data_IF_430764409367
#
_entry.id   IF_430764409367
#
_cell.length_a   1.000
_cell.length_b   1.000
_cell.length_c   1.000
_cell.angle_alpha   90.00
_cell.angle_beta   90.00
_cell.angle_gamma   90.00
#
_symmetry.space_group_name_H-M   'P 1'
#
loop_
_entity.id
_entity.type
_entity.pdbx_description
1 polymer ?
#
# COMPACT_ATOMS: atom_id res chain seq x y z
N UNK A 1 -13.51 19.43 -3.44
CA UNK A 1 -12.16 20.16 -4.32
C UNK A 1 -11.05 18.97 -3.41
N UNK A 2 -10.39 18.02 -4.50
CA UNK A 2 -9.49 17.00 -3.77
C UNK A 2 -8.47 17.35 -3.21
N UNK A 3 -8.01 16.80 -2.07
CA UNK A 3 -6.68 17.18 -1.49
C UNK A 3 -5.48 17.38 -2.64
N UNK A 4 -5.83 17.91 -3.12
CA UNK A 4 -4.56 17.73 -4.63
C UNK A 4 -3.08 18.00 -3.76
N UNK A 5 -2.21 16.96 -4.26
CA UNK A 5 -0.85 17.47 -3.68
C UNK A 5 0.00 17.28 -5.11
N UNK A 6 1.42 17.88 -4.94
CA UNK A 6 2.51 17.22 -6.32
C UNK A 6 3.90 17.04 -5.17
N UNK A 7 4.55 16.56 -6.14
CA UNK A 7 5.95 16.49 -5.13
C UNK A 7 6.84 15.75 -6.50
N UNK A 8 8.06 16.35 -5.81
CA UNK A 8 9.51 16.10 -7.25
C UNK A 8 9.10 17.32 -8.35
N UNK A 9 9.74 16.60 -9.62
CA UNK A 9 9.44 17.15 -10.53
C UNK A 9 8.44 17.11 -11.60
N UNK A 10 7.76 17.51 -11.62
CA UNK A 10 6.35 18.03 -12.70
C UNK A 10 6.78 18.74 -13.99
N UNK A 11 5.92 18.43 -14.87
CA UNK A 11 6.25 19.44 -16.28
C UNK A 11 4.68 20.28 -15.66
N UNK A 12 4.72 21.87 -16.36
CA UNK A 12 3.62 23.19 -16.29
C UNK A 12 2.39 22.20 -16.75
N UNK A 13 2.11 21.69 -17.37
CA UNK A 13 0.91 20.50 -17.78
C UNK A 13 0.89 19.38 -18.29
N UNK A 14 -0.47 18.82 -17.63
CA UNK A 14 -0.69 17.07 -18.22
C UNK A 14 -0.01 17.10 -19.46
N UNK A 15 0.22 15.92 -19.70
CA UNK A 15 0.45 15.27 -20.88
C UNK A 15 1.16 15.91 -21.61
N UNK A 16 2.21 16.59 -21.36
CA UNK A 16 2.92 17.64 -22.30
C UNK A 16 4.67 16.79 -21.88
N UNK A 17 5.70 17.59 -22.85
CA UNK A 17 6.66 17.00 -22.72
C UNK A 17 7.84 16.70 -21.37
N UNK A 18 7.93 16.15 -20.60
CA UNK A 18 8.47 16.42 -19.55
C UNK A 18 10.49 15.64 -19.60
N UNK A 19 11.26 16.52 -19.92
CA UNK A 19 12.39 16.07 -20.00
C UNK A 19 13.35 16.19 -19.28
N UNK A 20 14.78 15.00 -19.27
CA UNK A 20 15.49 14.71 -18.28
C UNK A 20 16.85 15.99 -18.62
N UNK A 21 17.39 16.52 -17.76
CA UNK A 21 19.11 16.51 -18.67
C UNK A 21 19.45 16.41 -19.49
N UNK A 22 19.48 15.23 -19.97
CA UNK A 22 20.45 14.54 -20.74
C UNK A 22 19.51 14.64 -22.34
N UNK A 23 18.17 15.15 -22.21
CA UNK A 23 17.09 15.57 -23.60
C UNK A 23 16.42 14.57 -23.63
N UNK A 24 16.07 13.19 -23.28
CA UNK A 24 15.67 12.53 -23.07
C UNK A 24 14.18 12.52 -22.22
N UNK A 25 12.93 11.83 -22.57
CA UNK A 25 11.92 11.80 -21.96
C UNK A 25 11.58 10.92 -20.49
N UNK A 26 11.18 11.86 -19.37
CA UNK A 26 10.15 10.32 -18.48
C UNK A 26 8.95 10.05 -18.96
N UNK A 27 8.48 8.76 -18.49
CA UNK A 27 7.48 8.25 -18.65
C UNK A 27 6.00 8.56 -17.91
N UNK A 28 5.44 8.94 -18.19
CA UNK A 28 4.25 9.53 -17.57
C UNK A 28 3.21 8.14 -17.48
N UNK A 29 2.83 8.03 -16.38
CA UNK A 29 2.01 6.85 -15.94
C UNK A 29 0.38 7.43 -14.94
N UNK A 30 -0.50 7.12 -15.83
CA UNK A 30 -1.57 7.81 -15.08
C UNK A 30 -2.09 6.73 -14.33
N UNK A 31 -2.19 6.52 -12.35
CA UNK A 31 -3.07 5.81 -11.48
C UNK A 31 -4.17 6.23 -11.25
N UNK A 32 -5.01 5.87 -11.92
CA UNK A 32 -6.59 6.28 -11.29
C UNK A 32 -7.35 4.86 -11.25
N UNK A 33 -8.60 5.74 -10.54
CA UNK A 33 -9.44 4.71 -10.13
C UNK A 33 -10.58 5.03 -11.40
N UNK A 34 -11.53 3.84 -11.00
CA UNK A 34 -12.83 3.61 -11.86
C UNK A 34 -12.72 3.89 -13.55
N UNK A 35 -11.81 3.72 -14.03
CA UNK A 35 -11.70 4.15 -14.97
C UNK A 35 -12.06 5.23 -15.73
N UNK A 36 -10.99 6.14 -15.20
CA UNK A 36 -11.44 8.08 -16.03
C UNK A 36 -12.09 8.68 -15.66
N UNK A 37 -12.25 8.15 -14.44
CA UNK A 37 -13.79 8.80 -13.77
C UNK A 37 -13.93 9.13 -12.13
N UNK A 38 -12.84 8.60 -11.53
CA UNK A 38 -12.74 8.75 -10.39
C UNK A 38 -11.46 9.68 -10.19
N UNK A 39 -10.71 10.18 -8.60
CA UNK A 39 -9.74 10.71 -8.46
C UNK A 39 -8.21 9.72 -8.93
N UNK A 40 -7.48 10.10 -9.71
CA UNK A 40 -6.10 10.10 -10.08
C UNK A 40 -4.87 10.77 -10.10
N UNK A 41 -3.48 9.86 -9.70
CA UNK A 41 -2.51 10.48 -9.72
C UNK A 41 -1.59 10.47 -10.78
N UNK A 42 -0.85 11.25 -11.34
CA UNK A 42 0.02 11.09 -12.85
C UNK A 42 1.44 11.19 -12.43
N UNK A 43 2.33 10.29 -12.91
CA UNK A 43 3.45 9.64 -11.82
C UNK A 43 4.13 9.60 -13.53
N UNK A 44 5.91 10.66 -13.29
CA UNK A 44 6.66 10.56 -14.09
C UNK A 44 7.97 10.16 -13.32
N UNK A 45 7.98 8.54 -14.33
CA UNK A 45 9.01 7.74 -14.06
C UNK A 45 10.29 8.12 -15.20
N UNK A 46 11.59 7.77 -14.37
CA UNK A 46 12.66 7.31 -15.42
C UNK A 46 12.96 6.13 -16.23
N UNK A 47 12.18 5.21 -15.96
CA UNK A 47 11.85 3.81 -17.29
C UNK A 47 10.14 3.51 -17.59
N UNK A 48 10.24 3.05 -18.33
CA UNK A 48 8.86 2.43 -18.62
C UNK A 48 8.35 1.28 -17.42
N UNK A 49 7.33 1.98 -16.69
CA UNK A 49 6.51 1.51 -15.41
C UNK A 49 6.30 0.17 -15.63
N UNK A 50 5.49 -0.39 -17.25
CA UNK A 50 4.93 -1.56 -17.44
C UNK A 50 6.00 -2.64 -17.32
N UNK A 51 7.43 -2.08 -17.51
CA UNK A 51 8.41 -3.24 -18.36
C UNK A 51 8.22 -4.10 -17.14
N UNK A 52 8.17 -5.62 -17.62
CA UNK A 52 8.51 -6.64 -16.73
C UNK A 52 9.66 -7.67 -17.39
N UNK A 53 10.63 -8.31 -16.93
CA UNK A 53 11.63 -9.39 -17.68
C UNK A 53 11.00 -10.68 -17.24
N UNK A 54 10.38 -10.88 -16.11
CA UNK A 54 10.30 -12.61 -15.59
C UNK A 54 8.82 -12.12 -14.71
N UNK A 55 8.01 -13.07 -14.67
CA UNK A 55 6.96 -13.45 -14.17
C UNK A 55 6.67 -15.04 -13.83
N UNK A 56 6.66 -14.97 -11.93
CA UNK A 56 6.30 -16.72 -11.55
C UNK A 56 5.36 -16.74 -10.13
N UNK A 57 4.71 -18.06 -10.35
CA UNK A 57 3.78 -17.61 -8.99
C UNK A 57 4.55 -17.44 -7.42
N UNK A 58 3.66 -16.78 -6.83
CA UNK A 58 3.68 -16.50 -5.65
C UNK A 58 2.96 -16.97 -4.77
N UNK A 59 3.48 -18.51 -3.99
CA UNK A 59 2.46 -18.94 -3.39
C UNK A 59 1.99 -18.15 -2.08
N UNK A 60 0.67 -17.54 -1.88
CA UNK A 60 0.30 -17.10 -0.91
C UNK A 60 0.28 -17.87 0.80
N UNK A 61 0.14 -17.18 1.77
CA UNK A 61 -0.75 -17.68 2.50
C UNK A 61 -1.62 -18.44 2.63
N UNK A 62 -2.25 -19.13 3.35
CA UNK A 62 -4.16 -19.31 3.59
C UNK A 62 -5.10 -18.21 4.22
N UNK A 63 -5.89 -17.75 2.97
CA UNK A 63 -6.27 -16.72 3.50
C UNK A 63 -8.02 -17.34 3.62
N UNK A 64 -8.84 -18.29 3.47
CA UNK A 64 -9.61 -19.38 3.94
C UNK A 64 -10.33 -18.45 5.21
N UNK A 65 -11.60 -18.25 4.97
CA UNK A 65 -12.55 -18.31 6.54
C UNK A 65 -13.00 -19.23 6.40
N UNK A 66 -13.64 -19.45 7.92
CA UNK A 66 -14.62 -20.38 7.67
C UNK A 66 -16.22 -19.50 8.97
N UNK A 67 -17.19 -19.42 8.40
CA UNK A 67 -18.48 -18.86 9.21
C UNK A 67 -18.70 -19.41 10.64
N UNK A 68 -19.16 -18.25 11.01
CA UNK A 68 -19.05 -18.46 12.91
C UNK A 68 -20.77 -18.79 13.04
N UNK A 69 -20.76 -20.13 12.96
CA UNK A 69 -22.18 -20.94 12.85
C UNK A 69 -22.31 -21.69 13.92
N UNK A 70 -22.86 -21.99 15.20
CA UNK A 70 -23.55 -21.09 15.26
C UNK A 70 -22.39 -19.58 15.75
N UNK A 71 -23.37 -18.56 16.23
CA UNK A 71 -22.86 -17.10 16.17
C UNK A 71 -22.12 -17.38 18.17
N UNK A 72 -20.78 -17.27 17.94
CA UNK A 72 -19.81 -17.52 18.95
C UNK A 72 -19.01 -16.08 19.65
N UNK A 73 -19.43 -15.67 20.94
CA UNK A 73 -18.28 -14.84 21.39
C UNK A 73 -16.81 -15.42 21.13
N UNK A 74 -15.81 -14.67 20.17
CA UNK A 74 -14.82 -15.07 20.27
C UNK A 74 -14.16 -14.17 21.01
N UNK A 75 -13.18 -14.51 22.07
CA UNK A 75 -11.92 -13.75 22.76
C UNK A 75 -10.60 -13.90 21.72
N UNK A 76 -10.16 -13.06 20.98
CA UNK A 76 -9.20 -13.43 20.00
C UNK A 76 -7.58 -12.50 20.80
N UNK A 77 -6.74 -13.52 20.96
CA UNK A 77 -5.48 -12.90 21.91
C UNK A 77 -4.46 -12.62 21.00
N UNK A 78 -4.61 -11.51 20.21
CA UNK A 78 -3.64 -11.40 18.74
C UNK A 78 -2.14 -11.71 19.31
N UNK A 79 -1.97 -10.66 20.58
CA UNK A 79 -0.10 -10.53 21.23
C UNK A 79 0.33 -12.19 20.77
N UNK A 80 -0.57 -13.27 21.48
CA UNK A 80 -0.15 -15.08 21.63
C UNK A 80 -0.07 -15.54 19.92
N UNK A 81 -0.24 -14.73 18.88
CA UNK A 81 0.22 -15.51 17.57
C UNK A 81 1.48 -15.11 16.86
N UNK A 82 2.77 -14.49 18.23
CA UNK A 82 3.59 -14.02 17.55
C UNK A 82 4.84 -14.40 18.84
N UNK A 83 5.57 -15.23 18.91
CA UNK A 83 6.62 -15.89 19.54
C UNK A 83 7.38 -14.13 19.95
N UNK A 84 7.63 -14.20 21.30
CA UNK A 84 8.15 -12.73 21.94
C UNK A 84 9.65 -12.47 20.58
N UNK A 85 10.06 -13.36 20.03
CA UNK A 85 11.75 -12.79 19.50
C UNK A 85 11.52 -13.56 18.11
N UNK A 86 10.03 -14.16 17.56
CA UNK A 86 10.22 -14.39 15.59
C UNK A 86 9.77 -12.95 14.94
N UNK A 87 9.26 -12.15 15.95
CA UNK A 87 9.24 -10.53 14.99
C UNK A 87 10.24 -10.18 14.27
N UNK A 88 11.78 -10.64 14.39
CA UNK A 88 12.79 -10.33 13.94
C UNK A 88 13.20 -10.47 12.50
N UNK A 89 12.26 -12.04 12.12
CA UNK A 89 12.61 -12.18 10.83
C UNK A 89 11.48 -12.06 10.34
N UNK A 90 10.15 -11.86 10.26
CA UNK A 90 8.90 -11.27 10.28
C UNK A 90 9.14 -10.05 9.48
N UNK A 91 8.68 -9.52 8.59
CA UNK A 91 8.05 -8.76 7.87
C UNK A 91 6.54 -8.13 7.95
N UNK A 92 5.88 -7.03 7.95
CA UNK A 92 4.79 -6.51 7.63
C UNK A 92 3.82 -7.30 6.58
N UNK A 93 4.22 -7.13 5.17
CA UNK A 93 3.46 -7.80 4.34
C UNK A 93 3.55 -9.50 4.07
N UNK A 94 4.60 -10.84 4.15
CA UNK A 94 4.51 -11.63 4.02
C UNK A 94 4.16 -12.63 5.09
N UNK A 95 3.96 -11.46 6.58
CA UNK A 95 4.13 -12.88 8.01
C UNK A 95 2.75 -12.31 8.40
N UNK A 96 1.99 -11.64 8.40
CA UNK A 96 0.79 -11.59 8.52
C UNK A 96 -0.58 -12.23 8.47
N UNK A 97 -1.40 -12.83 9.99
CA UNK A 97 -1.90 -13.76 10.26
C UNK A 97 -3.27 -13.12 10.01
N UNK A 98 -4.28 -13.74 9.20
CA UNK A 98 -5.62 -13.59 9.28
C UNK A 98 -6.27 -13.90 10.03
N UNK A 99 -6.87 -12.86 11.17
CA UNK A 99 -7.67 -12.76 12.06
C UNK A 99 -9.30 -13.30 11.59
N UNK A 100 -9.92 -12.19 11.46
CA UNK A 100 -11.01 -12.35 10.26
C UNK A 100 -11.53 -11.87 9.20
N UNK A 101 -12.20 -12.17 8.80
CA UNK A 101 -12.64 -11.62 7.55
C UNK A 101 -14.32 -11.79 6.78
N UNK A 102 -14.50 -11.22 5.73
CA UNK A 102 -16.20 -11.50 5.70
C UNK A 102 -15.92 -10.92 4.04
N UNK A 103 -16.95 -10.69 3.51
CA UNK A 103 -16.93 -10.08 2.21
C UNK A 103 -16.31 -8.79 1.66
N UNK A 104 -16.62 -8.12 2.44
CA UNK A 104 -15.71 -6.79 1.98
C UNK A 104 -14.31 -6.36 2.84
N UNK A 105 -14.49 -7.20 4.24
CA UNK A 105 -13.27 -6.97 4.46
C UNK A 105 -11.72 -8.28 4.92
N UNK A 106 -10.39 -8.15 4.88
CA UNK A 106 -9.82 -8.98 5.37
C UNK A 106 -9.00 -8.49 6.88
N UNK A 107 -8.62 -8.60 7.69
CA UNK A 107 -8.76 -8.30 8.87
C UNK A 107 -7.15 -9.02 9.29
N UNK A 108 -5.71 -8.74 9.30
CA UNK A 108 -4.72 -9.64 9.87
C UNK A 108 -3.86 -8.70 11.12
N UNK A 109 -3.13 -9.71 11.51
CA UNK A 109 -2.24 -9.07 12.28
C UNK A 109 -0.35 -9.40 12.68
N UNK A 110 0.15 -8.33 12.50
CA UNK A 110 1.71 -8.71 12.15
C UNK A 110 2.55 -8.41 13.21
N UNK A 111 3.19 -9.06 13.81
CA UNK A 111 4.44 -8.20 14.88
C UNK A 111 5.85 -8.96 13.70
N UNK A 112 6.48 -7.37 13.07
CA UNK A 112 8.00 -7.35 12.65
C UNK A 112 8.47 -6.76 13.10
N UNK A 113 9.91 -6.86 12.32
CA UNK A 113 11.12 -6.15 12.76
C UNK A 113 12.00 -6.50 11.14
N UNK A 114 11.67 -7.22 10.65
CA UNK A 114 12.48 -7.11 9.21
C UNK A 114 11.85 -5.95 7.59
N UNK A 115 12.56 -5.55 7.13
CA UNK A 115 12.14 -4.98 6.18
C UNK A 115 11.55 -5.77 5.06
N UNK A 116 10.23 -5.32 4.90
CA UNK A 116 9.47 -6.46 3.63
C UNK A 116 9.97 -6.26 2.56
N UNK A 117 9.35 -7.47 1.37
CA UNK A 117 9.83 -7.17 -0.09
C UNK A 117 8.76 -5.96 -0.43
N UNK A 118 9.39 -5.56 -1.71
CA UNK A 118 8.31 -5.00 -2.30
C UNK A 118 7.16 -5.58 -2.68
N UNK A 119 5.72 -4.58 -2.77
CA UNK A 119 4.71 -5.26 -2.59
C UNK A 119 3.94 -4.27 -3.13
N UNK A 120 2.56 -5.24 -3.98
CA UNK A 120 1.62 -4.76 -4.19
C UNK A 120 0.38 -5.16 -4.67
N UNK A 121 -0.39 -4.41 -3.76
CA UNK A 121 -1.94 -4.87 -3.87
C UNK A 121 -3.19 -4.53 -4.37
N UNK A 122 -2.97 -6.05 -5.62
CA UNK A 122 -4.18 -5.25 -6.70
C UNK A 122 -5.63 -5.78 -6.21
N UNK A 123 -5.75 -5.72 -4.60
CA UNK A 123 -7.09 -6.25 -4.71
C UNK A 123 -8.14 -5.37 -4.16
N UNK A 124 -7.64 -4.05 -3.35
CA UNK A 124 -8.04 -3.49 -3.01
C UNK A 124 -7.34 -2.26 -1.87
N UNK A 125 -7.71 -1.29 -1.32
CA UNK A 125 -6.98 -1.00 -0.69
C UNK A 125 -6.55 -1.40 0.93
N UNK A 126 -5.76 -0.73 1.17
CA UNK A 126 -5.21 -1.56 2.28
C UNK A 126 -5.30 -0.13 3.77
N UNK A 127 -5.93 -0.48 4.96
CA UNK A 127 -5.60 0.58 6.00
C UNK A 127 -5.17 -0.28 7.20
N UNK A 128 -3.60 0.10 7.72
CA UNK A 128 -2.99 -0.12 8.42
C UNK A 128 -2.43 0.92 10.10
N UNK A 129 -3.51 0.39 10.49
CA UNK A 129 -2.97 0.45 12.76
C UNK A 129 -1.60 0.15 12.80
N UNK A 130 -0.86 1.10 13.48
CA UNK A 130 0.01 1.06 14.06
C UNK A 130 -0.20 0.85 15.32
N UNK A 131 -0.11 0.03 15.58
CA UNK A 131 -0.84 -0.22 17.21
C UNK A 131 0.81 -0.08 18.22
N UNK A 132 2.19 -0.49 18.21
CA UNK A 132 3.53 0.35 18.54
C UNK A 132 4.32 0.07 17.38
N UNK A 133 5.52 0.83 17.81
CA UNK A 133 6.32 0.88 17.07
C UNK A 133 6.53 1.88 15.85
N UNK A 134 7.71 2.17 15.27
CA UNK A 134 7.84 3.21 14.06
C UNK A 134 8.64 2.15 12.77
N UNK A 135 8.52 2.65 11.92
CA UNK A 135 8.43 2.26 10.52
C UNK A 135 8.60 3.87 9.24
N UNK A 136 9.30 3.33 8.27
CA UNK A 136 9.55 4.16 6.86
C UNK A 136 8.93 3.09 6.34
N UNK A 137 7.38 3.69 5.70
CA UNK A 137 6.61 3.17 4.71
C UNK A 137 7.44 3.82 3.52
N UNK A 138 8.24 2.97 2.38
CA UNK A 138 8.78 3.56 1.20
C UNK A 138 7.57 3.25 0.17
N UNK A 139 7.22 4.15 -0.74
CA UNK A 139 6.06 4.09 -1.79
C UNK A 139 6.33 4.80 -2.67
N UNK A 140 6.37 4.44 -4.21
CA UNK A 140 6.16 4.71 -5.50
C UNK A 140 6.09 6.28 -5.33
N UNK A 141 5.16 6.70 -4.54
CA UNK A 141 5.59 8.12 -4.19
C UNK A 141 6.20 8.96 -3.06
N UNK A 142 6.74 8.27 -2.76
CA UNK A 142 8.06 8.93 -2.22
C UNK A 142 7.92 8.02 -0.59
N UNK A 143 8.99 8.29 0.43
CA UNK A 143 8.59 7.91 1.69
C UNK A 143 7.58 8.22 2.57
N UNK A 144 6.99 7.59 3.89
CA UNK A 144 5.89 7.87 5.19
C UNK A 144 6.93 7.50 6.39
N UNK A 145 6.87 8.70 7.67
CA UNK A 145 7.23 8.39 8.43
C UNK A 145 6.51 7.91 9.02
N UNK A 146 6.06 6.60 10.13
CA UNK A 146 5.04 6.23 10.52
C UNK A 146 4.98 5.53 12.15
N UNK A 147 4.31 6.06 12.84
CA UNK A 147 4.42 5.42 14.35
C UNK A 147 3.33 5.01 15.28
N UNK A 148 3.01 4.76 16.11
CA UNK A 148 2.39 4.20 17.26
C UNK A 148 1.49 5.53 17.02
N UNK A 149 -0.09 4.69 16.85
CA UNK A 149 -1.23 5.45 16.58
C UNK A 149 -1.59 5.88 15.47
N UNK A 150 -0.99 5.81 14.40
CA UNK A 150 -1.09 6.30 12.90
C UNK A 150 -1.92 5.06 11.77
N UNK A 151 -3.13 5.61 10.92
CA UNK A 151 -3.40 4.66 10.32
C UNK A 151 -2.34 5.34 9.03
N UNK A 152 -1.81 4.31 8.19
CA UNK A 152 -1.70 4.91 7.20
C UNK A 152 -2.56 3.82 5.83
N UNK A 153 -2.81 4.51 5.06
CA UNK A 153 -3.40 4.04 4.08
C UNK A 153 -2.90 4.08 2.59
N UNK A 154 -2.74 2.87 2.18
CA UNK A 154 -2.14 2.38 0.93
C UNK A 154 -3.21 2.31 0.13
N UNK A 155 -3.50 3.01 -1.15
CA UNK A 155 -4.54 3.08 -2.28
C UNK A 155 -4.34 1.34 -3.01
N UNK A 156 -4.78 0.90 -3.16
CA UNK A 156 -4.73 -0.15 -4.65
C UNK A 156 -4.07 -0.36 -5.67
N UNK A 157 -2.70 -1.04 -5.67
CA UNK A 157 -1.63 -1.25 -6.83
C UNK A 157 -0.56 0.02 -6.53
N UNK A 158 -0.12 0.55 -5.53
CA UNK A 158 0.39 1.65 -4.90
C UNK A 158 1.98 0.11 -4.64
N UNK A 159 2.73 0.18 -5.05
CA UNK A 159 3.86 -0.61 -4.43
C UNK A 159 4.51 0.28 -3.96
N UNK A 160 5.07 -0.47 -2.65
CA UNK A 160 5.58 0.01 -0.89
C UNK A 160 6.50 -1.14 -0.22
N UNK A 161 6.61 -0.60 0.54
CA UNK A 161 8.07 -1.66 0.91
C UNK A 161 7.89 -1.25 2.29
N UNK A 162 7.41 -1.73 3.64
CA UNK A 162 7.78 -1.70 5.55
C UNK A 162 9.58 -1.42 5.89
N UNK A 163 9.93 -0.66 6.25
CA UNK A 163 11.17 -0.44 6.97
C UNK A 163 10.88 0.00 8.67
N UNK A 164 10.48 -1.31 8.96
CA UNK A 164 10.58 -0.92 10.91
C UNK A 164 11.53 -0.41 11.38
N UNK A 165 11.86 0.34 12.06
CA UNK A 165 12.94 0.38 13.22
C UNK A 165 13.50 -0.22 13.89
N UNK A 166 15.09 -0.50 14.04
CA UNK A 166 15.60 -1.51 14.73
C UNK A 166 15.53 -1.67 16.10
N UNK A 167 15.24 -0.82 16.75
CA UNK A 167 15.25 -1.21 18.25
C UNK A 167 13.50 -1.74 18.87
N UNK A 168 12.54 -1.66 18.15
CA UNK A 168 11.67 -2.37 18.89
C UNK A 168 10.90 -3.29 17.61
N UNK A 169 10.08 -3.94 17.80
CA UNK A 169 8.86 -4.39 17.07
C UNK A 169 7.71 -3.79 16.38
N UNK A 170 7.96 -3.67 15.43
CA UNK A 170 6.45 -2.63 14.68
C UNK A 170 5.08 -3.99 15.22
N UNK A 171 3.72 -3.66 15.53
CA UNK A 171 3.09 -4.24 16.19
C UNK A 171 1.65 -3.14 15.22
N UNK A 172 0.94 -4.15 14.09
CA UNK A 172 0.88 -3.62 13.11
C UNK A 172 -0.92 -4.73 13.20
N UNK A 173 -1.96 -3.56 12.65
CA UNK A 173 -3.39 -4.05 12.09
C UNK A 173 -3.67 -3.72 11.15
N UNK A 174 -4.03 -4.56 10.19
CA UNK A 174 -3.90 -4.77 8.45
C UNK A 174 -5.11 -4.90 8.27
N UNK A 175 -5.65 -3.72 7.44
CA UNK A 175 -7.52 -4.08 7.32
C UNK A 175 -7.41 -4.05 5.59
N UNK A 176 -7.50 -5.26 5.23
CA UNK A 176 -7.57 -5.26 3.13
C UNK A 176 -8.56 -4.88 3.24
N UNK A 177 -9.29 -4.43 2.48
CA UNK A 177 -10.18 -3.80 1.32
C UNK A 177 -10.61 -4.51 0.41
N UNK A 178 -11.99 -4.94 -0.21
CA UNK A 178 -12.11 -5.52 -1.63
C UNK A 178 -12.47 -4.02 -2.05
N UNK A 179 -12.16 -3.07 -2.14
CA UNK A 179 -12.78 -1.95 -2.52
C UNK A 179 -11.76 -0.41 -1.66
N UNK A 180 -12.13 0.64 -2.22
CA UNK A 180 -11.59 1.97 -2.40
C UNK A 180 -11.69 2.27 -0.45
N UNK A 181 -10.90 3.02 0.16
CA UNK A 181 -11.08 3.41 1.52
C UNK A 181 -11.50 5.00 1.33
N UNK A 182 -12.44 5.43 1.82
CA UNK A 182 -12.40 6.71 1.80
C UNK A 182 -12.76 7.76 3.19
N UNK A 183 -13.24 8.78 3.19
CA UNK A 183 -13.51 8.75 5.03
C UNK A 183 -15.04 9.15 4.67
N UNK A 184 -15.95 8.88 5.44
CA UNK A 184 -16.92 8.94 6.00
C UNK A 184 -18.16 9.87 4.95
N UNK A 185 -18.67 9.58 4.30
CA UNK A 185 -19.78 11.06 3.38
C UNK A 185 -20.92 11.66 4.56
N UNK A 186 -20.87 11.42 6.12
CA UNK A 186 -21.66 12.11 6.56
C UNK A 186 -20.64 13.20 7.40
N UNK A 187 -19.16 12.88 6.95
CA UNK A 187 -18.28 13.77 7.60
C UNK A 187 -17.48 14.91 6.65
N UNK A 188 -17.90 14.74 5.35
CA UNK A 188 -18.01 15.31 4.02
C UNK A 188 -18.78 16.60 3.43
N UNK A 189 -18.64 17.66 3.49
CA UNK A 189 -19.18 18.59 2.51
C UNK A 189 -19.25 18.06 1.34
N UNK A 190 -20.32 18.32 0.63
CA UNK A 190 -20.71 18.24 -0.76
C UNK A 190 -19.60 18.19 -1.83
N UNK A 191 -18.34 19.24 -0.85
CA UNK A 191 -17.47 19.42 -2.07
C UNK A 191 -15.96 18.42 -1.44
N UNK A 192 -16.44 17.50 -0.32
CA UNK A 192 -15.08 16.97 0.23
C UNK A 192 -14.24 17.28 1.17
N UNK A 193 -14.53 18.60 1.49
CA UNK A 193 -14.16 19.18 2.92
C UNK A 193 -14.09 18.45 4.36
N UNK A 194 -13.30 18.20 5.33
CA UNK A 194 -14.25 17.66 6.69
C UNK A 194 -15.38 18.74 6.86
N UNK A 195 -16.41 18.52 7.55
CA UNK A 195 -17.39 19.02 8.26
C UNK A 195 -16.50 19.38 9.98
N UNK A 196 -17.17 20.70 10.29
CA UNK A 196 -16.10 20.75 11.38
C UNK A 196 -16.74 19.70 13.13
N UNK A 197 -17.78 18.97 13.01
CA UNK A 197 -17.85 17.50 13.85
C UNK A 197 -16.76 16.34 13.59
N UNK A 198 -16.42 16.55 12.27
CA UNK A 198 -15.80 15.11 12.13
C UNK A 198 -14.85 15.26 12.58
N UNK A 199 -14.11 13.50 13.15
CA UNK A 199 -12.85 13.54 14.36
C UNK A 199 -11.64 13.76 13.90
N UNK A 200 -11.92 14.03 13.10
CA UNK A 200 -10.35 15.05 12.35
C UNK A 200 -10.64 15.36 11.04
N UNK A 201 -9.40 15.79 10.73
CA UNK A 201 -9.38 17.23 9.72
C UNK A 201 -8.05 16.69 8.90
N UNK A 202 -8.44 17.75 7.71
CA UNK A 202 -7.06 17.90 6.84
C UNK A 202 -5.72 17.22 7.38
N UNK A 203 -5.30 19.06 8.23
CA UNK A 203 -4.29 19.08 9.15
C UNK A 203 -3.73 17.71 10.06
N UNK A 204 -4.37 16.71 10.24
CA UNK A 204 -3.86 15.59 10.52
C UNK A 204 -3.74 14.27 9.35
N UNK A 205 -4.03 14.64 7.97
CA UNK A 205 -3.62 14.10 7.02
C UNK A 205 -2.02 14.59 6.44
N UNK A 206 -1.13 13.04 6.87
CA UNK A 206 0.15 13.46 6.60
C UNK A 206 0.61 12.28 4.94
N UNK A 207 1.04 12.91 4.36
CA UNK A 207 1.22 12.49 3.22
C UNK A 207 2.97 12.25 2.81
N UNK A 208 3.25 11.36 1.59
CA UNK A 208 4.79 11.30 1.56
C UNK A 208 5.29 12.35 1.00
N UNK A 209 6.79 12.27 1.42
CA UNK A 209 7.67 13.14 1.06
C UNK A 209 7.89 12.89 -0.11
N UNK A 210 8.87 13.74 -0.75
CA UNK A 210 9.21 13.57 -1.98
C UNK A 210 9.42 12.16 -2.58
N UNK A 211 9.41 11.93 -4.05
CA UNK A 211 9.98 10.12 -4.38
C UNK A 211 11.58 10.53 -4.00
N UNK A 212 11.63 9.18 -4.21
CA UNK A 212 13.24 8.74 -4.11
C UNK A 212 13.54 7.60 -5.10
N UNK A 213 14.07 8.03 -5.60
CA UNK A 213 14.87 7.16 -7.09
C UNK A 213 15.64 6.18 -6.37
N UNK A 214 15.33 5.11 -6.80
CA UNK A 214 16.07 3.85 -5.92
C UNK A 214 17.08 3.16 -7.21
N UNK A 215 18.15 2.64 -6.99
CA UNK A 215 18.73 2.19 -8.24
C UNK A 215 18.49 0.36 -8.09
N UNK A 216 18.64 0.10 -9.01
CA UNK A 216 18.51 -1.51 -9.21
C UNK A 216 18.12 -2.26 -10.45
N UNK A 217 18.87 -3.43 -10.45
CA UNK A 217 18.34 -4.38 -11.80
C UNK A 217 17.82 -5.65 -11.24
N UNK A 218 16.84 -6.11 -12.18
CA UNK A 218 15.94 -7.17 -11.68
C UNK A 218 15.48 -7.89 -10.44
N UNK A 219 14.57 -6.57 -9.96
CA UNK A 219 13.71 -6.42 -9.03
C UNK A 219 12.58 -6.57 -8.76
N UNK A 220 12.93 -7.81 -7.94
CA UNK A 220 11.17 -8.40 -7.56
C UNK A 220 10.54 -7.64 -6.96
N UNK A 221 9.04 -7.46 -7.35
CA UNK A 221 8.29 -7.14 -6.32
C UNK A 221 6.50 -8.40 -6.42
N UNK A 222 6.51 -8.53 -5.19
CA UNK A 222 5.22 -9.49 -4.52
C UNK A 222 3.84 -8.98 -5.20
N UNK A 223 3.03 -9.12 -5.91
CA UNK A 223 1.86 -8.95 -6.26
C UNK A 223 0.67 -9.74 -6.09
N UNK A 224 -0.38 -9.52 -5.17
CA UNK A 224 -1.32 -9.83 -4.45
C UNK A 224 -2.35 -9.25 -5.64
N UNK A 225 -3.39 -10.77 -6.58
CA UNK A 225 -4.35 -10.63 -7.25
C UNK A 225 -5.25 -10.98 -7.12
N UNK A 226 -6.67 -11.44 -7.73
CA UNK A 226 -7.96 -11.85 -8.32
C UNK A 226 -7.53 -13.18 -8.97
N UNK A 227 -7.52 -14.34 -8.44
CA UNK A 227 -7.04 -15.49 -9.75
C UNK A 227 -7.88 -16.70 -9.51
N UNK A 228 -8.53 -17.28 -10.97
CA UNK A 228 -9.75 -18.07 -10.67
C UNK A 228 -8.41 -19.50 -10.31
N UNK A 229 -9.08 -20.39 -9.82
CA UNK A 229 -8.78 -21.94 -9.54
C UNK A 229 -7.91 -21.54 -7.84
N UNK A 230 -7.77 -20.18 -7.46
CA UNK A 230 -6.78 -20.21 -5.82
C UNK A 230 -7.68 -20.39 -4.70
N UNK A 231 -7.93 -21.39 -4.77
CA UNK A 231 -8.51 -22.32 -2.96
C UNK A 231 -9.38 -21.42 -2.99
N UNK A 232 -10.02 -21.77 -1.07
CA UNK A 232 -11.37 -21.03 -0.75
C UNK A 232 -10.51 -19.70 -0.63
N UNK A 233 -11.22 -18.34 -1.37
CA UNK A 233 -10.79 -17.36 -1.83
C UNK A 233 -10.59 -16.40 -2.57
N UNK A 234 -10.45 -16.86 -3.68
CA UNK A 234 -10.21 -16.23 -5.33
C UNK A 234 -9.26 -15.18 -5.52
N UNK A 235 -8.15 -15.52 -4.72
CA UNK A 235 -6.92 -14.61 -4.80
C UNK A 235 -5.44 -15.38 -4.60
N UNK A 236 -4.67 -14.91 -5.91
CA UNK A 236 -3.68 -15.36 -6.64
C UNK A 236 -2.44 -14.33 -6.18
N UNK A 237 -1.25 -15.20 -6.14
CA UNK A 237 0.22 -14.51 -5.92
C UNK A 237 1.09 -14.80 -7.46
N UNK A 238 1.74 -13.35 -7.73
CA UNK A 238 2.35 -13.38 -8.64
C UNK A 238 3.77 -12.50 -8.05
N UNK A 239 5.23 -13.19 -8.44
CA UNK A 239 6.14 -12.39 -8.31
C UNK A 239 6.44 -11.65 -9.43
N UNK A 240 6.45 -10.68 -9.91
CA UNK A 240 6.96 -9.63 -10.95
C UNK A 240 8.44 -9.37 -11.05
N UNK A 241 9.44 -9.53 -11.92
CA UNK A 241 10.92 -9.14 -11.86
C UNK A 241 10.80 -7.71 -13.06
N UNK A 242 11.17 -6.68 -12.57
CA UNK A 242 11.30 -5.59 -13.24
C UNK A 242 12.76 -5.29 -13.75
N UNK A 243 13.60 -4.75 -15.04
CA UNK A 243 14.23 -4.74 -15.24
C UNK A 243 15.17 -3.67 -14.68
N UNK A 244 14.30 -2.44 -13.86
CA UNK A 244 15.23 -1.35 -12.52
C UNK A 244 14.06 -1.51 -11.77
N UNK A 245 14.53 -0.78 -10.65
CA UNK A 245 13.75 -0.61 -9.37
C UNK A 245 12.23 0.32 -9.70
N UNK A 246 11.27 -0.29 -9.07
CA UNK A 246 10.35 0.19 -9.49
C UNK A 246 9.55 1.63 -8.68
N UNK A 247 11.01 2.26 -7.97
CA UNK A 247 11.10 3.54 -7.54
C UNK A 247 11.91 4.05 -7.90
N UNK A 248 11.17 4.63 -9.62
CA UNK A 248 11.82 5.35 -10.40
C UNK A 248 11.45 6.55 -11.19
N UNK A 249 10.03 7.01 -9.96
CA UNK A 249 9.46 7.85 -10.08
C UNK A 249 10.20 9.52 -9.64
N UNK A 250 10.44 10.51 -10.63
CA UNK A 250 11.44 11.87 -10.38
C UNK A 250 9.83 12.45 -10.06
N UNK A 251 8.80 12.50 -10.02
CA UNK A 251 7.51 13.63 -9.75
C UNK A 251 5.83 12.73 -9.79
N UNK A 252 5.35 13.34 -9.33
CA UNK A 252 3.68 13.10 -9.36
C UNK A 252 3.41 13.90 -9.00
N UNK A 253 1.57 14.77 -8.78
CA UNK A 253 0.97 14.90 -8.80
C UNK A 253 -0.93 14.49 -8.68
N UNK A 254 -1.78 14.61 -8.24
CA UNK A 254 -2.88 13.77 -7.75
C UNK A 254 -3.70 14.31 -7.01
#
# INVERSE_FOLDING_TARGET
MTFYRRAGTIPRKRHTQHRRPDGSLYCEELMGEEGFSSDSSLLYHEQIPSAIVDARPWILPDHSTAPNEPLLPRHLRLHDLFDSQEWKRHDVVTARRLVLGNVDVRIYYVVAGEASPLYRNAVGDECIYVESGSATVQTVFGPLEVGTGDYVVLPRSTTHRWVPSPDEPLRAYCIEANSHIAPPPRYLSRFGQFLEHAPYCERDLRGTGAPEVLPGTDVEVLIKHRGAGAGKGGLAGTVYTHPRHPFDVVGWDG
#
